data_IF_637917568892
#
_entry.id   IF_637917568892
#
_cell.length_a   1.000
_cell.length_b   1.000
_cell.length_c   1.000
_cell.angle_alpha   90.00
_cell.angle_beta   90.00
_cell.angle_gamma   90.00
#
_symmetry.space_group_name_H-M   'P 1'
#
loop_
_entity.id
_entity.type
_entity.pdbx_description
1 polymer ?
#
# COMPACT_ATOMS: atom_id res chain seq x y z
N UNK A 1 -14.25 3.20 -35.86
CA UNK A 1 -13.83 3.58 -36.67
C UNK A 1 -14.11 5.01 -37.80
N UNK A 2 -15.76 5.39 -37.28
CA UNK A 2 -15.55 6.86 -37.96
C UNK A 2 -15.15 8.06 -37.59
N UNK A 3 -14.62 7.78 -36.16
CA UNK A 3 -14.08 8.74 -35.27
C UNK A 3 -12.88 9.18 -36.11
N UNK A 4 -11.82 7.62 -35.58
CA UNK A 4 -10.84 7.57 -35.92
C UNK A 4 -9.98 8.01 -37.55
N UNK A 5 -10.85 8.20 -38.63
CA UNK A 5 -11.35 8.15 -39.83
C UNK A 5 -11.04 9.22 -39.75
N UNK A 6 -12.48 10.40 -39.27
CA UNK A 6 -12.31 11.62 -39.13
C UNK A 6 -11.03 12.45 -38.43
N UNK A 7 -10.52 11.78 -37.46
CA UNK A 7 -9.02 12.32 -36.57
C UNK A 7 -7.99 12.52 -37.82
N UNK A 8 -7.64 11.05 -38.16
CA UNK A 8 -7.05 11.13 -39.46
C UNK A 8 -6.98 12.22 -40.17
N UNK A 9 -8.09 12.28 -41.22
CA UNK A 9 -8.30 13.37 -42.20
C UNK A 9 -7.93 14.71 -41.47
N UNK A 10 -8.52 15.06 -40.12
CA UNK A 10 -8.65 16.31 -39.32
C UNK A 10 -6.67 16.75 -39.34
N UNK A 11 -5.85 15.72 -39.00
CA UNK A 11 -4.38 15.74 -38.97
C UNK A 11 -3.70 15.96 -40.59
N UNK A 12 -4.55 14.97 -41.43
CA UNK A 12 -3.74 15.54 -42.82
C UNK A 12 -4.42 16.88 -43.56
N UNK A 13 -5.32 16.66 -43.17
CA UNK A 13 -5.65 18.66 -43.97
C UNK A 13 -5.03 19.84 -42.94
N UNK A 14 -4.67 19.81 -42.03
CA UNK A 14 -3.79 20.30 -40.92
C UNK A 14 -2.30 20.36 -41.98
N UNK A 15 -1.84 19.72 -42.50
CA UNK A 15 -0.98 19.41 -42.45
C UNK A 15 -0.27 19.85 -44.05
N UNK A 16 -1.58 19.75 -45.19
CA UNK A 16 -1.81 20.13 -46.29
C UNK A 16 -2.46 21.45 -46.60
N UNK A 17 -2.34 22.31 -45.56
CA UNK A 17 -2.97 23.52 -45.22
C UNK A 17 -1.50 24.08 -45.40
N UNK A 18 -0.90 24.16 -44.31
CA UNK A 18 0.62 25.04 -44.53
C UNK A 18 1.78 24.47 -45.50
N UNK A 19 1.27 23.60 -46.46
CA UNK A 19 1.84 23.37 -47.73
C UNK A 19 1.66 24.32 -49.24
N UNK A 20 0.32 24.53 -48.37
CA UNK A 20 -0.44 25.46 -49.75
C UNK A 20 -0.29 26.83 -49.33
N UNK A 21 -0.15 27.45 -48.31
CA UNK A 21 0.03 28.61 -47.55
C UNK A 21 1.37 29.34 -47.61
N UNK A 22 2.51 28.05 -47.38
CA UNK A 22 4.21 28.80 -46.60
C UNK A 22 4.63 28.42 -48.25
N UNK A 23 4.52 28.02 -48.85
CA UNK A 23 5.05 27.48 -50.30
C UNK A 23 6.60 26.64 -50.54
N UNK A 24 6.15 25.96 -49.59
CA UNK A 24 8.10 25.53 -48.99
C UNK A 24 7.40 24.31 -49.30
N UNK A 25 8.67 23.34 -50.55
CA UNK A 25 8.73 22.21 -50.56
C UNK A 25 9.15 21.08 -49.79
N UNK A 26 9.82 21.55 -48.75
CA UNK A 26 10.05 21.04 -47.35
C UNK A 26 9.11 20.40 -46.36
N UNK A 27 8.46 19.47 -46.33
CA UNK A 27 7.46 18.97 -45.11
C UNK A 27 8.76 19.21 -44.25
N UNK A 28 8.39 19.92 -42.79
CA UNK A 28 8.62 20.20 -41.83
C UNK A 28 7.80 18.80 -40.70
N UNK A 29 7.84 17.84 -40.39
CA UNK A 29 7.61 17.32 -39.74
C UNK A 29 7.25 17.94 -38.24
N UNK A 30 6.48 18.78 -37.98
CA UNK A 30 5.97 19.43 -36.76
C UNK A 30 5.17 18.36 -35.55
N UNK A 31 6.40 17.74 -35.38
CA UNK A 31 5.48 16.39 -33.72
C UNK A 31 4.76 17.14 -32.62
N UNK A 32 5.85 18.57 -32.93
CA UNK A 32 4.90 19.51 -31.62
C UNK A 32 3.45 19.40 -31.62
N UNK A 33 3.49 19.76 -32.88
CA UNK A 33 2.16 20.29 -33.30
C UNK A 33 0.54 19.06 -33.25
N UNK A 34 1.20 18.27 -33.73
CA UNK A 34 0.32 17.03 -33.63
C UNK A 34 0.43 16.23 -32.29
N UNK A 35 0.99 16.43 -31.84
CA UNK A 35 1.03 16.29 -30.42
C UNK A 35 -0.10 16.72 -29.61
N UNK A 36 0.23 18.28 -29.39
CA UNK A 36 -0.61 19.15 -29.07
C UNK A 36 -2.04 19.20 -29.51
N UNK A 37 -2.29 18.75 -30.86
CA UNK A 37 -3.83 18.21 -31.53
C UNK A 37 -4.30 17.10 -30.72
N UNK A 38 -3.41 16.14 -30.85
CA UNK A 38 -3.88 14.81 -30.54
C UNK A 38 -4.39 14.64 -28.62
N UNK A 39 -3.77 15.92 -27.89
CA UNK A 39 -3.96 16.22 -26.46
C UNK A 39 -4.90 16.74 -26.33
N UNK A 40 -5.56 17.70 -27.17
CA UNK A 40 -6.64 18.93 -27.00
C UNK A 40 -7.63 18.23 -27.83
N UNK A 41 -7.61 17.36 -28.54
CA UNK A 41 -8.56 16.30 -29.18
C UNK A 41 -8.90 15.06 -28.28
N UNK A 42 -8.19 14.35 -27.44
CA UNK A 42 -8.46 13.53 -26.28
C UNK A 42 -9.86 13.18 -25.90
N UNK A 43 -10.42 14.38 -25.78
CA UNK A 43 -11.83 14.72 -24.86
C UNK A 43 -11.87 14.28 -23.77
N UNK A 44 -10.44 14.81 -22.69
CA UNK A 44 -10.58 14.84 -21.67
C UNK A 44 -10.53 16.17 -21.12
N UNK A 45 -10.75 16.50 -19.77
CA UNK A 45 -11.29 16.95 -19.05
C UNK A 45 -9.68 18.71 -19.23
N UNK A 46 -10.41 19.76 -19.52
CA UNK A 46 -9.35 21.07 -19.62
C UNK A 46 -8.13 21.09 -18.40
N UNK A 47 -8.46 20.74 -17.34
CA UNK A 47 -7.62 20.60 -16.01
C UNK A 47 -6.36 19.09 -16.54
N UNK A 48 -7.05 17.85 -17.29
CA UNK A 48 -5.93 17.17 -17.41
C UNK A 48 -4.86 17.36 -18.82
N UNK A 49 -5.31 18.37 -19.63
CA UNK A 49 -4.66 18.90 -20.87
C UNK A 49 -3.88 19.59 -20.36
N UNK A 50 -3.87 20.23 -19.22
CA UNK A 50 -3.11 21.28 -18.97
C UNK A 50 -1.93 20.66 -18.19
N UNK A 51 -2.31 19.87 -17.28
CA UNK A 51 -1.69 18.85 -16.56
C UNK A 51 -0.44 17.98 -17.13
N UNK A 52 -1.05 17.54 -18.39
CA UNK A 52 -0.34 17.20 -19.94
C UNK A 52 0.40 17.82 -20.28
N UNK A 53 -0.04 18.78 -20.72
CA UNK A 53 1.15 20.18 -21.15
C UNK A 53 2.51 20.21 -19.95
N UNK A 54 1.81 20.73 -18.82
CA UNK A 54 2.72 20.80 -17.83
C UNK A 54 3.62 19.01 -17.48
N UNK A 55 2.98 18.13 -17.77
CA UNK A 55 4.57 16.89 -17.23
C UNK A 55 4.96 16.93 -19.07
N UNK A 56 5.01 16.93 -20.29
CA UNK A 56 5.54 17.55 -21.20
C UNK A 56 6.22 18.24 -20.91
N UNK A 57 5.98 19.04 -20.70
CA UNK A 57 7.30 20.07 -19.96
C UNK A 57 8.40 19.90 -18.72
N UNK A 58 7.79 19.40 -18.01
CA UNK A 58 8.83 18.58 -17.01
C UNK A 58 9.92 17.64 -17.87
N UNK A 59 9.50 16.85 -18.40
CA UNK A 59 10.23 15.81 -19.39
C UNK A 59 11.00 16.45 -20.09
N UNK A 60 10.48 17.01 -21.30
CA UNK A 60 10.92 17.82 -22.27
C UNK A 60 12.42 19.32 -21.86
N UNK A 61 12.40 19.62 -21.14
CA UNK A 61 13.15 21.36 -20.68
C UNK A 61 13.59 20.89 -19.31
N UNK A 62 12.98 19.52 -18.52
CA UNK A 62 14.06 19.72 -17.28
C UNK A 62 14.43 17.98 -17.13
N UNK A 63 14.00 17.27 -18.12
CA UNK A 63 14.50 15.95 -17.66
C UNK A 63 14.17 15.09 -16.52
N UNK A 64 12.75 15.81 -16.10
CA UNK A 64 12.97 15.06 -14.57
C UNK A 64 11.81 14.48 -14.54
N UNK A 65 11.21 13.08 -13.53
CA UNK A 65 9.99 12.95 -13.42
C UNK A 65 8.91 13.73 -12.92
N UNK A 66 7.87 13.32 -14.22
CA UNK A 66 6.31 14.62 -13.77
C UNK A 66 5.65 13.71 -12.41
N UNK A 67 5.21 14.91 -11.53
CA UNK A 67 4.31 14.17 -10.64
C UNK A 67 2.95 13.44 -10.62
N UNK A 68 2.72 12.96 -9.68
CA UNK A 68 1.70 11.70 -10.35
C UNK A 68 0.27 12.58 -10.90
N UNK A 69 -0.30 13.34 -10.60
CA UNK A 69 -1.43 13.81 -11.66
C UNK A 69 -0.76 13.76 -12.62
N UNK A 70 -0.12 14.56 -12.86
CA UNK A 70 0.43 15.05 -14.36
C UNK A 70 0.60 13.52 -15.25
N UNK A 71 1.17 12.31 -14.77
CA UNK A 71 1.11 11.41 -15.19
C UNK A 71 0.10 10.64 -15.33
N UNK A 72 -0.70 10.75 -14.89
CA UNK A 72 -2.49 10.66 -14.90
C UNK A 72 -2.66 11.45 -15.89
N UNK A 73 -2.95 12.39 -16.05
CA UNK A 73 -3.61 13.54 -17.42
C UNK A 73 -2.49 12.94 -17.91
N UNK A 74 -1.57 12.80 -18.36
CA UNK A 74 -0.65 12.28 -19.73
C UNK A 74 -1.64 10.73 -19.87
N UNK A 75 -1.57 9.79 -19.10
CA UNK A 75 -2.41 8.47 -19.30
C UNK A 75 -3.76 8.66 -20.32
N UNK A 76 -4.54 9.85 -19.50
CA UNK A 76 -5.77 9.90 -20.00
C UNK A 76 -5.51 10.67 -21.75
N UNK A 77 -4.87 11.72 -21.89
CA UNK A 77 -5.07 12.44 -22.61
C UNK A 77 -4.28 11.42 -23.88
N UNK A 78 -2.86 11.00 -23.93
CA UNK A 78 -2.02 10.49 -24.85
C UNK A 78 -1.87 8.95 -25.23
N UNK A 79 -2.43 8.22 -23.88
CA UNK A 79 -2.51 6.74 -23.66
C UNK A 79 -1.39 6.31 -22.70
N UNK A 80 -1.21 5.31 -22.43
CA UNK A 80 -0.19 4.76 -21.49
C UNK A 80 0.81 4.90 -22.38
N UNK A 81 1.18 4.21 -23.53
CA UNK A 81 2.29 3.70 -24.57
C UNK A 81 2.83 4.77 -24.61
N UNK A 82 2.38 5.85 -25.32
CA UNK A 82 2.86 7.30 -25.99
C UNK A 82 3.97 7.89 -24.92
N UNK A 83 3.09 7.85 -23.47
CA UNK A 83 3.40 8.44 -22.45
C UNK A 83 4.46 7.38 -21.69
N UNK A 84 5.11 6.66 -21.64
CA UNK A 84 5.65 5.33 -21.65
C UNK A 84 7.17 6.08 -22.32
N UNK A 85 6.72 5.95 -23.50
CA UNK A 85 7.46 6.61 -24.71
C UNK A 85 8.07 7.72 -24.05
N UNK A 86 7.85 9.13 -24.02
CA UNK A 86 8.57 10.13 -23.63
C UNK A 86 9.10 10.17 -22.37
N UNK A 87 8.69 9.06 -21.42
CA UNK A 87 9.30 9.00 -20.34
C UNK A 87 10.36 8.65 -20.39
N UNK A 88 11.50 8.06 -21.44
CA UNK A 88 12.94 7.20 -22.31
C UNK A 88 13.19 8.59 -22.17
N UNK A 89 12.92 9.97 -22.43
CA UNK A 89 13.61 10.80 -22.89
C UNK A 89 13.76 11.75 -21.34
N UNK A 90 13.72 11.26 -20.15
CA UNK A 90 14.11 11.57 -18.72
C UNK A 90 15.22 11.38 -18.52
N UNK A 91 16.26 12.20 -17.94
CA UNK A 91 18.28 11.85 -17.59
C UNK A 91 18.26 10.55 -17.22
N UNK A 92 19.20 9.91 -17.30
CA UNK A 92 19.52 8.59 -17.32
C UNK A 92 19.45 8.53 -15.71
N UNK A 93 20.02 10.00 -14.90
CA UNK A 93 19.94 9.83 -12.99
C UNK A 93 18.43 8.99 -12.64
N UNK A 94 17.24 10.00 -13.71
CA UNK A 94 16.29 9.94 -13.15
C UNK A 94 15.56 8.01 -13.46
N UNK A 95 16.47 8.04 -15.02
CA UNK A 95 16.07 6.46 -15.49
C UNK A 95 16.61 5.61 -14.08
N UNK A 96 17.69 5.73 -13.74
CA UNK A 96 18.50 4.82 -13.20
C UNK A 96 18.49 4.62 -11.64
N UNK A 97 17.78 6.19 -11.58
CA UNK A 97 17.15 6.21 -10.05
C UNK A 97 15.79 5.47 -9.79
N UNK A 98 14.77 5.17 -10.58
CA UNK A 98 13.99 4.34 -10.89
C UNK A 98 14.24 2.74 -10.97
N UNK A 99 14.80 2.38 -11.81
CA UNK A 99 15.37 1.06 -11.93
C UNK A 99 15.90 0.50 -10.85
N UNK A 100 17.23 1.13 -10.05
CA UNK A 100 17.46 0.90 -8.83
C UNK A 100 16.25 0.96 -7.62
N UNK A 101 15.22 1.86 -7.53
CA UNK A 101 14.74 1.52 -6.86
C UNK A 101 13.27 0.10 -7.09
N UNK A 102 13.19 0.33 -8.45
CA UNK A 102 12.41 -1.24 -9.27
C UNK A 102 13.59 -2.23 -8.58
N UNK A 103 14.41 -2.23 -8.67
CA UNK A 103 15.59 -3.75 -8.50
C UNK A 103 15.50 -3.64 -6.90
N UNK A 104 15.54 -3.03 -5.80
CA UNK A 104 15.67 -2.41 -4.42
C UNK A 104 14.22 -3.45 -4.32
N UNK A 105 13.27 -3.21 -4.66
CA UNK A 105 11.91 -3.42 -4.21
C UNK A 105 11.29 -4.93 -4.84
N UNK A 106 12.46 -5.55 -5.35
CA UNK A 106 12.14 -6.58 -6.06
C UNK A 106 12.30 -8.19 -4.79
N UNK A 107 13.09 -7.96 -3.86
CA UNK A 107 12.91 -9.21 -3.07
C UNK A 107 11.66 -8.89 -2.59
N UNK A 108 11.44 -7.81 -1.77
CA UNK A 108 10.07 -7.30 -1.08
C UNK A 108 8.98 -7.88 -2.22
N UNK A 109 8.72 -7.31 -3.36
CA UNK A 109 7.69 -8.02 -4.00
C UNK A 109 7.73 -9.64 -3.75
N UNK A 110 8.71 -10.41 -3.79
CA UNK A 110 8.93 -12.12 -3.99
C UNK A 110 8.41 -12.37 -2.18
N UNK A 111 8.65 -11.96 -1.58
CA UNK A 111 8.46 -12.15 -0.58
C UNK A 111 6.50 -11.82 -0.03
N UNK A 112 6.14 -11.19 -0.18
CA UNK A 112 5.28 -10.85 -0.19
C UNK A 112 3.65 -11.18 -0.79
N UNK A 113 4.47 -11.86 -2.02
CA UNK A 113 3.72 -12.74 -3.61
C UNK A 113 3.23 -13.73 -2.64
N UNK A 114 2.32 -14.21 -3.22
CA UNK A 114 1.06 -15.22 -3.12
C UNK A 114 1.32 -15.71 -1.64
N UNK A 115 1.69 -15.07 -0.55
CA UNK A 115 1.06 -15.04 0.63
C UNK A 115 0.17 -14.57 1.34
N UNK A 116 -0.94 -14.78 2.17
CA UNK A 116 -2.08 -14.71 2.93
C UNK A 116 -1.56 -13.46 3.50
N UNK A 117 -0.23 -13.03 3.37
CA UNK A 117 0.14 -11.39 4.21
C UNK A 117 -0.43 -10.29 4.57
N UNK A 118 -1.64 -10.05 3.52
CA UNK A 118 -2.63 -8.98 3.42
C UNK A 118 -3.65 -9.48 4.54
N UNK A 119 -4.18 -10.68 4.27
CA UNK A 119 -5.32 -11.11 5.47
C UNK A 119 -4.62 -11.24 7.10
N UNK A 120 -3.17 -12.04 7.45
CA UNK A 120 -3.18 -11.93 8.53
C UNK A 120 -2.12 -10.86 9.20
N UNK A 121 -1.54 -10.18 8.25
CA UNK A 121 -0.60 -8.73 9.00
C UNK A 121 -1.67 -7.65 8.91
N UNK A 122 -2.05 -7.44 8.09
CA UNK A 122 -3.04 -6.05 7.74
C UNK A 122 -4.48 -6.33 8.06
N UNK A 123 -5.18 -7.26 7.68
CA UNK A 123 -6.89 -7.69 7.75
C UNK A 123 -7.57 -8.65 9.20
N UNK A 124 -5.99 -9.00 9.90
CA UNK A 124 -6.33 -9.85 10.91
C UNK A 124 -7.22 -9.24 12.48
N UNK A 125 -6.83 -7.83 12.73
CA UNK A 125 -7.26 -6.76 13.60
C UNK A 125 -8.75 -6.66 13.12
N UNK A 126 -9.47 -6.80 12.29
CA UNK A 126 -10.79 -6.38 12.10
C UNK A 126 -11.36 -7.62 12.02
N UNK A 127 -10.52 -9.03 11.65
CA UNK A 127 -11.04 -10.06 11.27
C UNK A 127 -12.33 -10.88 12.12
N UNK A 128 -11.66 -10.85 13.57
CA UNK A 128 -12.83 -10.99 14.18
C UNK A 128 -13.68 -10.49 15.11
N UNK A 129 -13.57 -8.86 14.96
CA UNK A 129 -14.79 -8.04 15.23
C UNK A 129 -15.65 -8.18 13.55
N UNK A 130 -14.98 -8.56 12.57
CA UNK A 130 -15.91 -8.41 11.31
C UNK A 130 -16.06 -9.99 10.42
N UNK A 131 -16.23 -10.77 11.02
CA UNK A 131 -16.06 -12.34 10.35
C UNK A 131 -16.61 -12.63 9.10
N UNK A 132 -17.57 -12.31 9.15
CA UNK A 132 -18.41 -12.29 7.63
C UNK A 132 -17.84 -11.70 6.45
N UNK A 133 -17.35 -9.99 7.22
CA UNK A 133 -16.68 -9.37 6.08
C UNK A 133 -15.38 -9.51 5.80
N UNK A 134 -14.39 -10.22 6.72
CA UNK A 134 -12.77 -10.46 6.32
C UNK A 134 -13.60 -11.68 5.52
N UNK A 135 -14.31 -13.27 5.39
CA UNK A 135 -14.25 -14.04 4.80
C UNK A 135 -15.01 -13.64 3.02
N UNK A 136 -15.94 -12.85 3.23
CA UNK A 136 -16.33 -11.81 2.08
C UNK A 136 -15.22 -11.70 1.16
N UNK A 137 -14.46 -10.91 1.92
CA UNK A 137 -12.82 -10.54 1.42
C UNK A 137 -12.35 -11.45 0.69
N UNK A 138 -11.72 -12.01 1.95
CA UNK A 138 -10.58 -13.32 1.62
C UNK A 138 -11.54 -14.49 0.33
N UNK A 139 -12.94 -14.23 0.29
CA UNK A 139 -13.33 -15.33 -0.68
C UNK A 139 -12.82 -14.12 -2.20
N UNK A 140 -13.67 -12.72 -2.09
CA UNK A 140 -13.27 -11.46 -3.41
C UNK A 140 -11.58 -11.98 -3.83
N UNK A 141 -10.90 -12.05 -2.83
CA UNK A 141 -9.52 -12.14 -3.17
C UNK A 141 -9.18 -13.04 -3.75
N UNK A 142 -9.45 -14.65 -3.48
CA UNK A 142 -8.97 -16.08 -4.07
C UNK A 142 -10.06 -15.52 -5.84
N UNK A 143 -11.14 -15.38 -5.82
CA UNK A 143 -11.36 -14.98 -6.95
C UNK A 143 -11.02 -13.94 -8.29
N UNK A 144 -10.65 -12.43 -7.50
CA UNK A 144 -9.63 -12.43 -8.19
C UNK A 144 -8.48 -12.86 -8.81
N UNK A 145 -7.62 -13.16 -7.27
CA UNK A 145 -6.65 -14.16 -7.71
C UNK A 145 -6.75 -14.85 -9.09
N UNK A 146 -7.72 -15.50 -9.56
CA UNK A 146 -7.77 -16.20 -10.50
C UNK A 146 -8.39 -15.71 -11.20
N UNK A 147 -9.20 -14.56 -11.50
CA UNK A 147 -9.84 -14.15 -12.60
C UNK A 147 -10.37 -12.57 -12.90
N UNK A 148 -9.43 -11.76 -13.71
CA UNK A 148 -9.48 -10.33 -13.82
C UNK A 148 -10.53 -10.04 -13.70
N UNK A 149 -11.65 -10.04 -14.75
CA UNK A 149 -12.90 -9.70 -15.06
C UNK A 149 -13.66 -9.89 -13.54
N UNK A 150 -13.39 -10.47 -12.61
CA UNK A 150 -13.64 -10.36 -10.92
C UNK A 150 -12.85 -9.51 -10.60
N UNK A 151 -11.83 -8.80 -10.66
CA UNK A 151 -10.80 -7.73 -10.34
C UNK A 151 -11.15 -6.42 -10.58
N UNK A 152 -11.66 -6.49 -12.50
CA UNK A 152 -12.67 -5.01 -12.11
C UNK A 152 -14.02 -5.12 -11.56
N UNK A 153 -14.54 -6.02 -12.13
CA UNK A 153 -16.14 -5.94 -11.51
C UNK A 153 -16.56 -5.15 -9.57
N UNK A 154 -15.29 -5.75 -9.23
CA UNK A 154 -15.02 -5.43 -7.79
C UNK A 154 -14.36 -3.65 -7.33
N UNK A 155 -13.73 -3.69 -8.26
CA UNK A 155 -13.09 -2.66 -8.50
C UNK A 155 -14.27 -1.34 -8.64
N UNK A 156 -14.53 -1.61 -9.67
CA UNK A 156 -15.73 -0.58 -10.29
C UNK A 156 -17.01 -0.38 -8.84
N UNK A 157 -17.56 -1.95 -8.20
CA UNK A 157 -18.31 -1.74 -7.21
C UNK A 157 -17.89 -0.83 -6.04
N UNK A 158 -16.19 -1.25 -6.29
CA UNK A 158 -15.83 -0.20 -4.81
C UNK A 158 -15.84 1.36 -4.94
N UNK A 159 -15.84 1.57 -6.50
CA UNK A 159 -15.60 3.25 -6.36
C UNK A 159 -17.46 3.45 -6.42
N UNK A 160 -18.56 2.84 -7.02
CA UNK A 160 -19.44 3.26 -7.18
C UNK A 160 -20.82 2.81 -6.79
N UNK A 161 -20.43 0.82 -6.82
CA UNK A 161 -21.79 0.29 -6.13
C UNK A 161 -21.91 -0.08 -4.52
N UNK A 162 -21.67 1.27 -4.14
CA UNK A 162 -21.95 0.60 -2.89
C UNK A 162 -23.09 1.58 -1.69
N UNK A 163 -24.16 2.12 -3.14
CA UNK A 163 -25.47 2.25 -2.82
C UNK A 163 -25.59 3.84 -1.29
N UNK A 164 -26.66 4.02 -1.44
CA UNK A 164 -26.66 5.15 -0.32
C UNK A 164 -28.06 4.90 1.02
N UNK A 165 -27.29 5.89 1.97
CA UNK A 165 -27.94 5.52 3.40
C UNK A 165 -28.66 7.10 3.77
N UNK A 166 -29.68 7.19 4.54
CA UNK A 166 -30.87 8.26 5.18
C UNK A 166 -29.40 8.37 6.12
N UNK A 167 -28.32 9.46 6.72
CA UNK A 167 -28.03 9.78 7.86
C UNK A 167 -28.77 11.19 8.31
N UNK A 168 -29.43 10.90 9.41
CA UNK A 168 -30.50 12.35 9.80
C UNK A 168 -31.01 12.39 8.94
N UNK A 169 -30.99 13.46 8.05
CA UNK A 169 -32.24 14.19 7.24
C UNK A 169 -31.69 14.37 6.02
N UNK A 170 -30.36 13.80 5.73
CA UNK A 170 -29.72 13.99 4.69
C UNK A 170 -29.79 12.18 4.27
N UNK A 171 -29.68 12.48 2.64
CA UNK A 171 -29.47 11.15 2.03
C UNK A 171 -28.06 11.29 1.25
N UNK A 172 -26.97 10.51 1.69
CA UNK A 172 -25.69 10.23 0.92
C UNK A 172 -25.14 8.67 0.05
N UNK A 173 -24.68 9.25 -0.66
CA UNK A 173 -23.97 8.53 -1.51
C UNK A 173 -22.53 7.39 -0.31
N UNK A 174 -22.89 6.26 -0.24
CA UNK A 174 -21.88 5.51 0.83
C UNK A 174 -20.49 5.45 0.21
N UNK A 175 -20.19 5.47 -0.65
CA UNK A 175 -18.87 6.00 -1.39
C UNK A 175 -18.29 7.03 -1.51
N UNK A 176 -18.88 7.91 -1.85
CA UNK A 176 -18.88 9.37 -1.89
C UNK A 176 -18.43 10.03 -0.35
N UNK A 177 -19.44 9.00 0.64
CA UNK A 177 -19.36 9.69 2.22
C UNK A 177 -18.21 9.18 2.16
N UNK A 178 -17.63 7.92 2.33
CA UNK A 178 -16.52 6.99 2.94
C UNK A 178 -15.34 8.10 2.39
N UNK A 179 -14.86 8.07 1.06
CA UNK A 179 -14.10 9.16 0.48
C UNK A 179 -14.08 10.68 1.00
N UNK A 180 -14.83 11.46 1.52
CA UNK A 180 -14.80 12.86 2.00
C UNK A 180 -14.63 12.11 3.62
N UNK A 181 -14.59 11.17 4.60
CA UNK A 181 -14.45 10.97 5.62
C UNK A 181 -12.53 10.27 5.52
N UNK A 182 -12.47 10.21 4.09
CA UNK A 182 -10.62 9.78 4.09
C UNK A 182 -10.51 8.65 4.21
N UNK A 183 -11.52 7.69 3.89
CA UNK A 183 -11.08 6.33 3.81
C UNK A 183 -10.05 6.19 2.72
N UNK A 184 -9.17 5.00 2.66
CA UNK A 184 -8.32 5.07 1.45
C UNK A 184 -8.53 4.12 1.09
N UNK A 185 -8.52 4.12 -0.35
CA UNK A 185 -8.71 3.05 -1.42
C UNK A 185 -7.43 2.97 -2.36
N UNK A 186 -6.27 1.96 -2.63
CA UNK A 186 -5.14 1.79 -3.06
C UNK A 186 -5.77 1.73 -4.37
N UNK A 187 -5.47 2.45 -5.38
CA UNK A 187 -5.59 2.81 -6.82
C UNK A 187 -5.18 1.22 -7.66
N UNK A 188 -5.98 -0.14 -7.84
CA UNK A 188 -5.12 -1.14 -9.29
C UNK A 188 -5.28 -0.92 -9.88
N UNK A 189 -5.66 0.26 -10.56
CA UNK A 189 -5.26 0.82 -12.26
C UNK A 189 -4.56 1.07 -12.42
N UNK A 190 -3.79 2.07 -11.15
CA UNK A 190 -3.03 2.88 -11.48
C UNK A 190 -1.56 2.10 -11.23
N UNK A 191 -1.45 0.72 -10.81
CA UNK A 191 -0.48 0.30 -10.66
C UNK A 191 0.35 -0.62 -12.68
N UNK A 192 -0.50 -0.33 -13.82
CA UNK A 192 -0.13 -0.40 -15.03
C UNK A 192 0.34 0.98 -15.39
N UNK A 193 0.33 2.04 -14.54
CA UNK A 193 0.13 2.93 -14.98
C UNK A 193 1.46 3.48 -14.50
N UNK A 194 1.94 4.43 -15.58
CA UNK A 194 3.32 5.22 -15.38
C UNK A 194 3.83 6.08 -14.11
N UNK A 195 2.88 6.34 -13.32
CA UNK A 195 2.10 6.83 -11.94
C UNK A 195 3.49 6.03 -11.25
N UNK A 196 4.79 6.84 -10.78
CA UNK A 196 5.96 6.41 -10.19
C UNK A 196 5.54 5.61 -8.66
N UNK A 197 6.74 4.53 -8.46
CA UNK A 197 6.90 3.82 -8.09
C UNK A 197 6.20 3.57 -6.26
N UNK A 198 6.39 5.41 -6.38
CA UNK A 198 5.77 5.78 -4.37
C UNK A 198 4.76 5.51 -3.99
N UNK A 199 3.82 5.68 -5.09
CA UNK A 199 1.99 6.03 -5.09
C UNK A 199 1.81 3.99 -4.72
N UNK A 200 2.21 3.41 -5.27
CA UNK A 200 2.39 1.31 -4.96
C UNK A 200 2.11 1.30 -3.42
N UNK A 201 0.99 0.23 -3.12
CA UNK A 201 1.44 -0.41 -1.90
C UNK A 201 2.93 -0.96 -1.92
N UNK A 202 3.50 -0.80 -0.52
CA UNK A 202 4.66 -0.99 -0.53
C UNK A 202 5.30 -2.14 -0.41
N UNK A 203 4.38 -3.42 -0.07
CA UNK A 203 4.94 -4.53 -0.54
C UNK A 203 4.98 -4.89 -2.12
N UNK A 204 4.25 -4.06 -2.81
CA UNK A 204 4.20 -4.16 -4.40
C UNK A 204 4.55 -3.01 -5.47
N UNK A 205 5.80 -2.86 -4.55
CA UNK A 205 6.83 -1.74 -5.37
C UNK A 205 7.33 -2.09 -6.82
N UNK A 206 7.57 -3.35 -7.18
CA UNK A 206 8.52 -3.47 -8.47
C UNK A 206 7.61 -3.58 -9.70
N UNK A 207 8.25 -3.64 -10.31
CA UNK A 207 7.08 -3.68 -11.88
C UNK A 207 8.32 -4.50 -12.91
N UNK A 208 9.65 -4.97 -12.50
CA UNK A 208 10.15 -5.85 -12.77
C UNK A 208 9.32 -7.32 -12.53
N UNK A 209 9.05 -7.23 -10.78
CA UNK A 209 8.61 -8.05 -10.42
C UNK A 209 7.04 -8.89 -11.02
N UNK A 210 6.37 -7.95 -11.62
CA UNK A 210 5.64 -7.96 -12.49
C UNK A 210 5.23 -9.10 -13.66
N UNK A 211 6.72 -8.99 -14.23
CA UNK A 211 6.90 -10.08 -15.61
C UNK A 211 6.98 -11.07 -14.95
N UNK A 212 7.53 -11.25 -14.01
CA UNK A 212 7.04 -13.04 -13.62
C UNK A 212 5.71 -13.50 -13.52
N UNK A 213 5.24 -14.47 -14.20
CA UNK A 213 3.85 -14.97 -13.82
C UNK A 213 3.19 -15.28 -12.58
N UNK A 214 2.44 -14.68 -12.04
CA UNK A 214 1.43 -15.28 -10.69
C UNK A 214 1.44 -13.85 -9.79
N UNK A 215 2.57 -12.89 -10.48
CA UNK A 215 2.67 -11.51 -9.01
C UNK A 215 1.63 -10.57 -9.90
N UNK A 216 1.49 -10.51 -10.80
CA UNK A 216 0.03 -9.31 -11.50
C UNK A 216 -0.75 -10.16 -10.37
N UNK A 217 -0.99 -11.65 -10.17
CA UNK A 217 -2.70 -12.09 -9.78
C UNK A 217 -2.36 -11.61 -8.18
N UNK A 218 -1.22 -11.59 -7.66
CA UNK A 218 -1.10 -11.68 -6.02
C UNK A 218 -1.16 -9.89 -5.74
N UNK A 219 -0.73 -9.21 -6.49
CA UNK A 219 -0.88 -7.97 -6.33
C UNK A 219 -2.59 -7.53 -6.36
N UNK A 220 -2.99 -8.03 -7.23
CA UNK A 220 -4.86 -7.68 -7.66
C UNK A 220 -5.23 -8.15 -6.45
N UNK A 221 -4.66 -9.34 -5.99
CA UNK A 221 -5.58 -10.20 -5.08
C UNK A 221 -5.64 -9.39 -3.81
N UNK A 222 -4.19 -9.02 -3.07
CA UNK A 222 -3.62 -8.16 -2.16
C UNK A 222 -4.44 -6.65 -1.86
N UNK A 223 -4.10 -5.95 -3.04
CA UNK A 223 -4.68 -4.57 -2.99
C UNK A 223 -6.43 -4.77 -2.75
N UNK A 224 -7.34 -5.61 -3.73
CA UNK A 224 -8.57 -5.85 -3.75
C UNK A 224 -8.98 -6.05 -2.30
N UNK A 225 -8.51 -7.08 -1.90
CA UNK A 225 -8.95 -7.33 -0.61
C UNK A 225 -8.81 -6.66 0.49
N UNK A 226 -7.71 -5.98 0.23
CA UNK A 226 -7.79 -4.86 1.86
C UNK A 226 -8.38 -3.58 1.21
N UNK A 227 -8.60 -3.42 -0.09
CA UNK A 227 -9.69 -2.10 -0.29
C UNK A 227 -11.62 -2.68 0.04
N UNK A 228 -11.54 -4.05 -0.27
CA UNK A 228 -13.00 -4.80 -0.08
C UNK A 228 -13.16 -4.59 1.75
N UNK A 229 -11.77 -5.45 2.07
CA UNK A 229 -12.53 -5.27 3.82
C UNK A 229 -12.20 -4.00 4.35
N UNK A 230 -11.54 -3.09 3.89
CA UNK A 230 -11.86 -1.96 4.25
C UNK A 230 -13.56 -0.85 3.97
N UNK A 231 -13.77 -1.01 2.86
CA UNK A 231 -15.18 -0.70 2.14
C UNK A 231 -16.22 -1.60 3.12
N UNK A 232 -16.02 -2.50 3.03
CA UNK A 232 -17.31 -3.24 3.43
C UNK A 232 -17.50 -3.10 5.61
N UNK A 233 -16.25 -2.98 5.76
CA UNK A 233 -16.49 -2.36 7.86
C UNK A 233 -16.86 -1.04 7.87
N UNK A 234 -16.11 -0.35 6.74
CA UNK A 234 -17.00 1.10 6.49
C UNK A 234 -18.11 1.35 6.59
N UNK A 235 -18.89 0.48 5.51
CA UNK A 235 -20.29 -0.08 4.96
C UNK A 235 -21.13 -0.24 6.52
N UNK A 236 -20.45 -1.11 7.02
CA UNK A 236 -21.56 -1.52 8.14
C UNK A 236 -21.32 -0.69 9.07
N UNK A 237 -20.74 -0.23 9.59
CA UNK A 237 -20.79 0.60 10.45
C UNK A 237 -21.47 2.47 10.04
N UNK A 238 -21.40 2.83 9.19
CA UNK A 238 -21.86 3.90 7.97
C UNK A 238 -23.77 3.67 8.50
N UNK A 239 -24.08 1.87 7.61
CA UNK A 239 -25.37 1.20 7.93
C UNK A 239 -25.99 0.92 9.30
N UNK A 240 -25.13 0.99 10.05
CA UNK A 240 -25.38 1.05 11.41
C UNK A 240 -25.82 2.14 12.18
N UNK A 241 -25.08 3.28 12.17
CA UNK A 241 -25.19 4.60 12.39
C UNK A 241 -26.48 4.85 11.76
N UNK A 242 -26.94 5.19 10.41
CA UNK A 242 -28.29 5.42 9.44
C UNK A 242 -29.48 5.07 10.44
N UNK A 243 -29.47 3.86 11.12
CA UNK A 243 -30.01 3.39 11.62
C UNK A 243 -30.77 4.04 13.04
N UNK A 244 -29.84 5.16 13.65
CA UNK A 244 -29.52 5.51 14.81
C UNK A 244 -30.69 6.64 14.65
N UNK A 245 -31.82 7.01 15.32
CA UNK A 245 -32.54 8.29 15.67
C UNK A 245 -31.24 9.56 14.85
N UNK A 246 -30.25 10.22 15.59
CA UNK A 246 -29.35 10.92 15.95
C UNK A 246 -28.12 10.53 14.89
N UNK A 247 -27.25 10.66 14.09
CA UNK A 247 -26.18 10.10 13.71
C UNK A 247 -25.07 10.90 14.47
N UNK A 248 -23.93 9.76 14.37
CA UNK A 248 -22.56 10.29 15.01
C UNK A 248 -22.34 11.33 14.32
N UNK A 249 -21.66 12.17 15.00
CA UNK A 249 -21.33 13.64 14.20
C UNK A 249 -20.20 13.30 13.03
N UNK A 250 -19.65 14.49 11.88
CA UNK A 250 -18.49 13.58 11.25
C UNK A 250 -17.42 13.56 11.80
N UNK A 251 -17.03 14.28 12.83
CA UNK A 251 -15.49 13.86 13.28
C UNK A 251 -15.50 12.78 14.43
N UNK A 252 -16.58 11.85 14.78
CA UNK A 252 -16.78 10.33 15.01
C UNK A 252 -16.79 9.53 13.76
N UNK A 253 -16.81 9.70 12.86
CA UNK A 253 -17.23 9.35 11.23
C UNK A 253 -15.71 9.14 11.10
N UNK A 254 -14.99 10.37 11.06
CA UNK A 254 -13.50 10.14 10.12
C UNK A 254 -12.36 9.61 11.42
N UNK A 255 -12.63 9.39 12.89
CA UNK A 255 -11.99 8.85 13.94
C UNK A 255 -11.92 7.42 13.24
N UNK A 256 -12.99 7.35 13.24
CA UNK A 256 -13.60 5.38 12.68
C UNK A 256 -12.77 5.35 11.80
N UNK A 257 -13.18 5.92 10.38
CA UNK A 257 -12.81 5.82 9.40
C UNK A 257 -11.34 5.97 9.28
N UNK A 258 -10.72 6.68 10.05
CA UNK A 258 -9.12 6.57 10.38
C UNK A 258 -8.69 5.50 11.28
N UNK A 259 -9.67 4.64 12.32
CA UNK A 259 -9.25 3.80 12.48
C UNK A 259 -8.79 2.16 11.39
N UNK A 260 -10.13 2.52 10.70
CA UNK A 260 -10.10 1.21 9.90
C UNK A 260 -9.07 1.70 8.37
N UNK A 261 -8.77 2.76 8.51
CA UNK A 261 -7.24 2.22 7.97
C UNK A 261 -6.06 2.09 8.69
N UNK A 262 -5.64 2.71 9.87
CA UNK A 262 -4.52 1.97 10.52
C UNK A 262 -4.33 0.59 10.41
N UNK A 263 -5.43 -0.01 11.27
CA UNK A 263 -6.18 -1.53 11.64
C UNK A 263 -5.97 -2.02 9.98
N UNK A 264 -5.98 -1.53 8.83
CA UNK A 264 -5.40 -2.35 7.47
C UNK A 264 -3.88 -2.52 7.13
N UNK A 265 -3.31 -1.65 8.45
CA UNK A 265 -2.05 -1.13 7.54
C UNK A 265 -1.54 0.02 7.20
N UNK A 266 -2.52 0.86 6.57
CA UNK A 266 -2.53 2.06 6.45
C UNK A 266 -2.28 3.01 7.56
N UNK A 267 -0.74 3.34 8.10
CA UNK A 267 -0.35 4.04 8.64
C UNK A 267 -0.33 5.54 8.18
N UNK A 268 -0.40 6.54 8.61
CA UNK A 268 -0.19 7.85 7.99
C UNK A 268 1.14 8.72 9.09
N UNK A 269 1.74 8.89 8.32
CA UNK A 269 3.02 9.72 8.81
C UNK A 269 2.35 10.68 9.16
N UNK A 270 2.83 11.98 10.61
CA UNK A 270 2.75 13.24 10.76
C UNK A 270 3.29 13.82 9.50
N UNK A 271 2.65 15.06 9.46
CA UNK A 271 3.10 15.96 7.82
C UNK A 271 4.46 16.11 7.97
N UNK A 272 5.03 16.06 9.35
CA UNK A 272 6.69 16.56 9.50
C UNK A 272 7.45 14.93 8.97
N UNK A 273 6.88 14.07 8.66
CA UNK A 273 7.66 12.91 8.10
C UNK A 273 7.32 12.28 6.41
N UNK A 274 6.20 12.70 6.06
CA UNK A 274 5.57 13.04 5.08
C UNK A 274 6.66 13.34 3.46
N UNK A 275 7.92 14.35 4.02
CA UNK A 275 8.50 14.58 2.97
C UNK A 275 9.64 12.98 3.34
N UNK A 276 9.86 13.09 4.25
CA UNK A 276 10.51 11.42 3.88
C UNK A 276 10.03 10.20 4.15
N UNK A 277 8.71 10.22 3.59
CA UNK A 277 8.16 8.76 3.24
C UNK A 277 8.88 8.11 2.05
N UNK A 278 9.14 8.92 0.92
CA UNK A 278 9.73 8.11 -0.45
C UNK A 278 10.99 7.82 0.23
N UNK A 279 11.73 8.06 1.13
CA UNK A 279 13.15 7.36 1.84
C UNK A 279 12.93 6.35 2.41
N UNK A 280 11.83 6.38 3.33
CA UNK A 280 11.69 5.55 4.48
C UNK A 280 10.79 3.91 3.66
N UNK A 281 10.58 4.38 2.42
CA UNK A 281 9.87 3.06 1.22
C UNK A 281 11.07 2.75 1.38
N UNK A 282 11.83 3.06 0.54
CA UNK A 282 13.61 2.09 -0.28
C UNK A 282 14.22 2.01 1.14
N UNK A 283 14.64 2.53 2.62
CA UNK A 283 15.13 2.01 3.51
C UNK A 283 14.09 0.87 4.20
N UNK A 284 12.79 1.14 4.40
CA UNK A 284 12.28 0.01 5.30
C UNK A 284 11.45 -0.86 4.49
N UNK A 285 11.02 -2.29 5.01
CA UNK A 285 10.27 -3.61 4.43
C UNK A 285 8.64 -3.30 4.49
N UNK A 286 8.45 -1.93 5.73
CA UNK A 286 6.44 -1.76 5.69
C UNK A 286 6.49 -0.98 6.20
N UNK A 287 6.85 0.65 6.23
CA UNK A 287 7.09 1.22 6.61
C UNK A 287 5.32 2.51 7.67
N UNK A 288 4.60 1.90 6.40
CA UNK A 288 3.08 2.43 7.14
C UNK A 288 2.58 1.08 7.92
N UNK A 289 2.49 -0.16 7.78
CA UNK A 289 2.23 -1.13 8.39
C UNK A 289 3.16 -0.67 9.92
N UNK A 290 4.40 -0.88 10.51
CA UNK A 290 5.17 -0.41 11.32
C UNK A 290 4.00 0.68 11.94
N UNK A 291 4.10 2.01 11.23
CA UNK A 291 3.46 3.03 12.23
C UNK A 291 2.01 2.70 12.32
N UNK A 292 1.67 2.16 11.68
CA UNK A 292 -0.15 1.53 11.96
C UNK A 292 -0.30 0.73 13.13
N UNK A 293 0.48 0.34 13.37
CA UNK A 293 0.55 -0.85 14.42
C UNK A 293 0.54 0.14 15.97
N UNK A 294 1.53 1.32 16.06
CA UNK A 294 1.45 2.11 16.87
C UNK A 294 -0.11 3.00 17.09
N UNK A 295 -0.16 3.58 16.02
CA UNK A 295 -1.53 4.19 15.86
C UNK A 295 -2.78 3.45 15.89
N UNK A 296 -3.02 1.67 15.80
CA UNK A 296 -3.69 1.24 16.44
C UNK A 296 -3.91 0.65 17.56
N UNK A 297 -2.51 1.09 18.36
CA UNK A 297 -2.56 1.05 20.17
C UNK A 297 -3.00 2.63 20.22
N UNK A 298 -2.65 3.83 20.34
CA UNK A 298 -2.88 5.00 20.70
C UNK A 298 -4.91 5.18 20.05
N UNK A 299 -4.83 4.81 19.14
CA UNK A 299 -6.44 5.07 18.67
C UNK A 299 -7.54 4.19 19.86
N UNK A 300 -6.52 2.93 20.22
CA UNK A 300 -7.56 2.56 20.74
C UNK A 300 -7.36 2.53 22.22
N UNK A 301 -6.54 3.01 22.97
CA UNK A 301 -5.97 3.85 24.03
C UNK A 301 -6.85 5.05 24.03
N UNK A 302 -7.37 6.09 23.21
CA UNK A 302 -8.10 6.93 23.12
C UNK A 302 -9.60 6.95 23.00
N UNK A 303 -9.96 5.30 22.22
CA UNK A 303 -11.13 4.99 22.00
C UNK A 303 -11.27 4.93 23.91
N UNK A 304 -10.86 4.18 24.72
CA UNK A 304 -10.96 3.17 26.25
C UNK A 304 -11.18 4.75 27.19
N UNK A 305 -10.64 6.08 26.51
CA UNK A 305 -10.75 7.26 27.23
C UNK A 305 -12.02 8.20 27.49
N UNK A 306 -12.83 7.86 26.28
CA UNK A 306 -13.45 8.29 25.66
C UNK A 306 -14.80 7.84 25.02
N UNK A 307 -15.30 6.59 26.13
CA UNK A 307 -16.08 5.35 25.86
C UNK A 307 -17.44 5.75 25.32
N UNK A 308 -17.87 7.10 25.66
CA UNK A 308 -19.63 7.76 25.30
C UNK A 308 -19.37 8.10 23.57
N UNK A 309 -18.29 8.22 22.74
CA UNK A 309 -18.47 8.48 21.51
C UNK A 309 -18.26 6.77 20.75
N UNK A 310 -19.13 7.33 19.96
CA UNK A 310 -20.19 6.31 19.17
C UNK A 310 -18.59 5.44 18.14
N UNK A 311 -17.40 6.16 17.97
CA UNK A 311 -16.39 5.69 17.07
C UNK A 311 -15.75 4.91 18.26
N UNK A 312 -15.77 5.46 18.96
CA UNK A 312 -14.93 4.74 20.45
C UNK A 312 -15.42 3.38 20.69
N UNK A 313 -16.75 3.26 20.57
CA UNK A 313 -17.38 2.00 20.84
C UNK A 313 -17.35 0.98 20.30
N UNK A 314 -16.84 1.38 18.91
CA UNK A 314 -16.93 0.22 17.94
C UNK A 314 -15.27 0.01 17.18
N UNK A 315 -14.49 1.01 17.67
CA UNK A 315 -13.00 0.66 18.13
C UNK A 315 -12.51 -0.40 19.29
N UNK A 316 -13.34 -0.18 20.21
CA UNK A 316 -13.06 -0.83 21.49
C UNK A 316 -13.55 -2.07 21.44
N UNK A 317 -14.75 -2.30 20.37
CA UNK A 317 -15.69 -3.89 20.13
C UNK A 317 -14.51 -4.52 19.18
N UNK A 318 -14.04 -3.72 18.27
CA UNK A 318 -13.17 -4.32 17.68
C UNK A 318 -11.48 -4.88 17.81
N UNK A 319 -11.29 -4.25 19.21
CA UNK A 319 -9.95 -4.23 19.46
C UNK A 319 -10.39 -5.63 20.66
N UNK A 320 -11.06 -5.25 21.78
CA UNK A 320 -11.75 -6.50 22.49
C UNK A 320 -11.62 -7.80 21.32
N UNK A 321 -12.28 -7.70 20.18
CA UNK A 321 -13.26 -9.24 19.72
C UNK A 321 -11.40 -9.53 19.11
N UNK A 322 -10.50 -8.66 18.62
CA UNK A 322 -8.92 -9.12 18.23
C UNK A 322 -7.94 -9.71 19.03
N UNK A 323 -7.93 -9.16 20.36
CA UNK A 323 -7.67 -9.47 21.57
C UNK A 323 -8.03 -10.92 22.33
N UNK A 324 -9.36 -10.25 22.66
CA UNK A 324 -9.83 -11.34 23.48
C UNK A 324 -10.12 -12.68 23.32
N UNK A 325 -10.29 -12.96 21.45
CA UNK A 325 -10.16 -13.95 20.61
C UNK A 325 -9.04 -14.71 20.77
N UNK A 326 -7.73 -13.70 20.21
CA UNK A 326 -6.54 -14.18 20.43
C UNK A 326 -6.19 -15.09 21.80
N UNK A 327 -6.26 -14.28 22.57
CA UNK A 327 -6.28 -14.89 24.17
C UNK A 327 -6.98 -16.00 24.19
N UNK A 328 -8.07 -16.18 24.24
CA UNK A 328 -9.19 -17.06 24.37
C UNK A 328 -9.07 -18.50 23.68
N UNK A 329 -8.33 -18.43 22.12
CA UNK A 329 -8.31 -19.53 21.82
C UNK A 329 -6.88 -20.26 21.77
N UNK A 330 -5.58 -18.89 22.00
CA UNK A 330 -4.44 -19.27 22.48
C UNK A 330 -3.98 -20.22 24.19
N UNK A 331 -5.36 -19.82 24.70
CA UNK A 331 -5.25 -20.65 26.15
C UNK A 331 -5.56 -21.58 25.97
N UNK A 332 -7.14 -21.41 25.22
CA UNK A 332 -8.08 -23.00 24.72
C UNK A 332 -6.86 -24.31 24.15
N UNK A 333 -6.09 -23.54 23.11
CA UNK A 333 -5.09 -24.34 22.38
C UNK A 333 -4.18 -25.45 23.50
N UNK A 334 -3.37 -24.29 24.60
CA UNK A 334 -2.46 -24.47 25.52
C UNK A 334 -3.28 -25.78 26.00
N UNK A 335 -4.44 -25.10 26.99
CA UNK A 335 -4.78 -26.29 28.06
C UNK A 335 -5.34 -27.58 26.96
N UNK A 336 -5.95 -27.93 26.02
CA UNK A 336 -6.19 -29.07 25.50
C UNK A 336 -4.97 -29.87 24.80
N UNK A 337 -3.52 -29.50 25.32
CA UNK A 337 -2.34 -29.52 24.72
C UNK A 337 -1.96 -29.81 23.58
N UNK A 338 -2.82 -29.08 22.57
CA UNK A 338 -2.06 -29.06 21.33
C UNK A 338 -1.46 -28.32 20.67
N UNK A 339 -0.69 -27.05 21.77
CA UNK A 339 0.61 -26.03 21.28
C UNK A 339 1.38 -26.02 22.77
N UNK A 340 2.06 -25.12 23.07
CA UNK A 340 2.80 -24.48 23.97
C UNK A 340 2.58 -23.15 23.76
N UNK A 341 2.80 -21.99 24.91
CA UNK A 341 2.83 -21.15 24.89
C UNK A 341 3.35 -20.46 26.30
N UNK A 342 4.42 -19.36 25.40
CA UNK A 342 5.50 -18.52 25.68
C UNK A 342 4.74 -17.27 26.66
N UNK A 343 5.05 -16.70 27.75
CA UNK A 343 3.90 -15.80 28.70
C UNK A 343 5.09 -15.13 28.92
N UNK A 344 6.63 -15.11 28.93
CA UNK A 344 7.24 -13.72 29.28
C UNK A 344 7.47 -13.04 27.87
N UNK A 345 7.06 -11.91 28.17
CA UNK A 345 7.52 -10.98 27.34
C UNK A 345 8.15 -10.63 26.41
N UNK A 346 9.77 -10.89 27.09
CA UNK A 346 10.59 -10.80 26.52
C UNK A 346 11.22 -11.56 25.93
N UNK A 347 11.32 -13.25 25.73
CA UNK A 347 10.94 -14.08 24.72
C UNK A 347 10.68 -14.11 23.57
N UNK A 348 11.03 -14.53 22.18
CA UNK A 348 10.98 -14.77 21.06
C UNK A 348 9.79 -15.37 20.93
N UNK A 349 9.05 -16.09 21.75
CA UNK A 349 7.95 -16.18 21.33
C UNK A 349 7.17 -16.26 22.21
N UNK A 350 6.95 -15.65 23.03
CA UNK A 350 6.36 -14.86 23.38
C UNK A 350 4.69 -14.25 23.11
N UNK A 351 3.63 -15.16 23.34
CA UNK A 351 2.13 -15.12 22.90
C UNK A 351 2.21 -15.91 21.41
N UNK A 352 3.07 -16.57 21.24
CA UNK A 352 2.95 -17.59 19.88
C UNK A 352 2.15 -18.71 20.09
N UNK A 353 1.91 -19.48 18.97
CA UNK A 353 1.48 -20.84 18.90
C UNK A 353 2.63 -21.99 18.53
N UNK A 354 3.29 -22.45 19.16
CA UNK A 354 4.06 -23.33 19.20
C UNK A 354 3.74 -24.96 19.08
N UNK A 355 4.30 -25.30 17.86
CA UNK A 355 3.87 -26.51 17.82
C UNK A 355 5.61 -27.28 16.83
N UNK A 356 6.33 -28.37 17.95
CA UNK A 356 7.29 -28.49 17.23
C UNK A 356 8.63 -27.40 17.27
N UNK A 357 8.83 -27.26 16.39
CA UNK A 357 10.17 -26.44 15.80
C UNK A 357 9.01 -25.15 14.93
N UNK A 358 7.87 -24.97 14.72
CA UNK A 358 6.73 -23.81 14.08
C UNK A 358 6.12 -22.86 15.07
N UNK A 359 6.77 -22.13 15.00
CA UNK A 359 6.15 -20.75 15.10
C UNK A 359 5.08 -20.21 14.59
N UNK A 360 3.87 -19.72 15.28
CA UNK A 360 2.95 -18.84 14.24
C UNK A 360 2.65 -17.77 15.28
N UNK A 361 2.83 -16.55 14.86
CA UNK A 361 2.19 -15.58 15.53
C UNK A 361 0.88 -15.05 15.02
N UNK A 362 0.00 -14.91 16.05
CA UNK A 362 -1.54 -14.64 15.56
C UNK A 362 -1.59 -13.26 15.76
N UNK A 363 -0.78 -12.34 16.15
CA UNK A 363 -1.12 -10.99 16.52
C UNK A 363 -0.62 -10.16 15.30
N UNK A 364 -0.71 -10.28 14.33
CA UNK A 364 -0.81 -8.95 13.26
C UNK A 364 0.42 -8.28 13.08
N UNK A 365 1.51 -8.75 13.30
CA UNK A 365 2.46 -8.47 13.35
C UNK A 365 2.82 -7.08 14.73
N UNK A 366 2.02 -7.22 15.53
CA UNK A 366 2.35 -6.38 17.07
C UNK A 366 3.29 -7.28 18.22
N UNK A 367 3.33 -8.37 17.90
CA UNK A 367 4.14 -8.77 18.59
C UNK A 367 5.48 -8.58 18.94
N UNK A 368 6.36 -8.75 17.97
CA UNK A 368 7.39 -8.32 17.98
C UNK A 368 8.23 -7.00 18.62
N UNK A 369 6.84 -5.33 18.51
CA UNK A 369 7.20 -4.20 19.36
C UNK A 369 6.89 -4.68 20.72
N UNK A 370 5.74 -5.41 20.98
CA UNK A 370 5.32 -6.00 22.61
C UNK A 370 6.99 -6.43 23.48
N UNK A 371 7.49 -7.29 22.75
CA UNK A 371 9.09 -8.22 23.33
C UNK A 371 10.12 -7.10 22.77
N UNK A 372 10.27 -5.77 22.63
CA UNK A 372 11.14 -5.11 21.88
C UNK A 372 11.00 -4.14 23.16
N UNK A 373 9.39 -3.96 23.79
CA UNK A 373 9.32 -2.69 24.93
C UNK A 373 9.89 -3.00 26.03
N UNK A 374 9.62 -5.01 26.41
CA UNK A 374 9.67 -5.48 27.58
C UNK A 374 11.21 -5.40 28.04
N UNK A 375 11.67 -5.72 26.79
CA UNK A 375 13.38 -5.77 26.96
C UNK A 375 13.81 -4.29 27.20
N UNK A 376 13.50 -3.34 26.50
CA UNK A 376 13.69 -2.18 26.56
C UNK A 376 13.49 -1.44 28.13
N UNK A 377 12.51 -1.80 28.74
CA UNK A 377 11.86 -1.65 29.99
C UNK A 377 12.91 -2.26 31.20
N UNK A 378 13.18 -3.77 30.89
CA UNK A 378 14.38 -4.65 31.72
C UNK A 378 15.46 -3.73 31.55
N UNK A 379 15.87 -3.36 30.30
CA UNK A 379 16.87 -2.56 30.45
C UNK A 379 17.38 -1.33 31.05
N UNK A 380 16.41 -0.69 31.01
CA UNK A 380 16.07 0.93 31.68
C UNK A 380 16.31 0.66 33.31
N UNK A 381 15.15 -0.80 33.53
CA UNK A 381 14.86 -0.81 34.86
C UNK A 381 16.46 -1.04 36.03
N UNK A 382 16.74 -1.94 34.91
CA UNK A 382 18.59 -2.38 35.22
C UNK A 382 19.39 -1.46 35.19
N UNK A 383 19.43 -0.31 34.45
CA UNK A 383 20.66 0.88 34.49
C UNK A 383 20.87 0.21 33.11
N UNK A 384 20.95 -0.48 32.48
CA UNK A 384 21.53 -1.46 31.28
C UNK A 384 21.50 -1.11 30.29
N UNK A 385 22.18 0.45 29.49
CA UNK A 385 22.39 1.11 28.78
C UNK A 385 22.81 0.69 27.08
N UNK A 386 23.82 0.06 27.39
CA UNK A 386 24.54 -0.95 26.67
C UNK A 386 23.48 -1.79 26.17
N UNK A 387 22.85 -2.93 26.84
CA UNK A 387 21.78 -3.58 26.15
C UNK A 387 20.43 -2.99 25.69
N UNK A 388 20.31 -1.35 25.97
CA UNK A 388 19.17 -0.91 25.80
C UNK A 388 19.50 -0.65 24.26
N UNK A 389 20.81 0.17 23.94
CA UNK A 389 21.45 0.98 22.65
C UNK A 389 21.24 -0.66 21.65
N UNK A 390 21.88 -1.54 22.38
CA UNK A 390 21.63 -2.56 21.45
C UNK A 390 19.90 -3.53 21.12
N UNK A 391 19.43 -3.38 21.90
CA UNK A 391 18.23 -3.36 21.49
C UNK A 391 17.06 -2.02 20.34
N UNK A 392 17.86 -1.22 20.71
CA UNK A 392 17.15 -0.35 19.85
C UNK A 392 17.51 -0.55 18.24
N UNK A 393 18.57 -0.41 18.21
CA UNK A 393 20.10 -0.84 16.67
C UNK A 393 19.53 -2.02 16.04
N UNK A 394 18.87 -3.52 17.06
CA UNK A 394 18.48 -4.74 16.56
C UNK A 394 17.05 -4.58 16.14
N UNK A 395 16.12 -3.42 17.02
CA UNK A 395 14.54 -2.98 16.56
C UNK A 395 14.34 -2.15 14.84
N UNK A 396 15.50 -1.41 15.26
CA UNK A 396 16.07 -0.42 13.73
C UNK A 396 16.64 -1.51 12.38
N UNK A 397 17.21 -2.26 12.94
CA UNK A 397 17.51 -3.25 11.88
C UNK A 397 16.55 -4.29 11.58
N UNK A 398 15.16 -4.83 12.21
CA UNK A 398 14.36 -5.47 12.01
C UNK A 398 13.56 -5.15 10.87
N UNK A 399 13.48 -4.04 10.71
CA UNK A 399 12.93 -2.94 9.98
C UNK A 399 13.17 -2.75 8.34
N UNK A 400 14.52 -3.13 8.09
CA UNK A 400 15.31 -2.33 7.06
C UNK A 400 14.45 -3.31 6.09
N UNK A 401 14.37 -2.80 4.81
CA UNK A 401 14.50 -3.43 3.64
C UNK A 401 15.48 -4.65 3.30
N UNK A 402 15.06 -5.70 2.52
CA UNK A 402 16.35 -6.76 2.32
C UNK A 402 17.96 -6.05 1.58
N UNK A 403 17.64 -5.13 1.11
CA UNK A 403 19.09 -4.22 0.58
C UNK A 403 19.47 -3.55 1.50
N UNK A 404 19.18 -2.61 1.83
CA UNK A 404 19.64 -1.88 3.12
C UNK A 404 20.07 -2.96 3.99
N UNK A 405 19.88 -3.71 4.76
CA UNK A 405 20.02 -4.79 5.48
C UNK A 405 21.13 -5.42 4.88
N UNK A 406 21.12 -6.10 3.61
CA UNK A 406 22.40 -6.47 3.08
C UNK A 406 23.82 -5.93 3.30
N UNK A 407 23.11 -4.30 3.20
CA UNK A 407 24.51 -3.43 3.25
C UNK A 407 24.76 -3.37 5.00
N UNK A 408 23.97 -3.55 5.48
CA UNK A 408 24.18 -3.63 7.16
C UNK A 408 25.10 -4.61 7.54
N UNK A 409 24.95 -5.87 7.34
CA UNK A 409 25.73 -6.72 7.36
C UNK A 409 26.88 -7.18 6.66
N UNK A 410 27.11 -5.95 5.52
CA UNK A 410 28.16 -5.92 5.34
C UNK A 410 29.39 -5.16 6.07
N UNK A 411 29.32 -4.21 6.72
CA UNK A 411 29.36 -2.92 7.50
C UNK A 411 29.76 -3.65 8.83
N UNK A 412 28.86 -4.74 9.03
CA UNK A 412 29.15 -5.29 10.98
C UNK A 412 29.64 -6.29 10.59
N UNK A 413 29.39 -7.36 9.87
CA UNK A 413 30.09 -8.48 9.19
C UNK A 413 29.23 -9.44 10.30
N UNK A 414 28.25 -9.14 10.40
CA UNK A 414 27.16 -9.98 11.12
C UNK A 414 25.77 -9.78 10.76
N UNK A 415 24.84 -10.83 10.69
CA UNK A 415 24.13 -11.08 10.31
C UNK A 415 22.84 -10.80 11.07
N UNK A 416 21.35 -10.68 10.81
CA UNK A 416 20.29 -10.32 11.50
C UNK A 416 19.93 -10.95 13.10
N UNK A 417 20.67 -12.11 13.21
CA UNK A 417 20.64 -13.11 14.05
C UNK A 417 21.62 -13.41 15.08
N UNK A 418 23.15 -12.12 14.65
CA UNK A 418 24.20 -12.10 15.12
C UNK A 418 24.81 -13.09 14.72
N UNK A 419 25.12 -14.18 13.85
CA UNK A 419 25.73 -15.22 13.26
C UNK A 419 26.97 -14.23 12.27
N UNK A 420 28.16 -14.42 12.25
CA UNK A 420 29.39 -13.71 11.65
C UNK A 420 29.03 -14.33 9.69
N UNK A 421 28.98 -13.16 9.04
CA UNK A 421 28.64 -13.31 7.67
C UNK A 421 29.95 -13.70 6.89
N UNK A 422 29.81 -14.75 6.16
CA UNK A 422 30.70 -15.44 5.23
C UNK A 422 30.50 -14.78 4.00
N UNK A 423 31.85 -13.89 3.83
CA UNK A 423 31.56 -13.73 2.25
C UNK A 423 32.48 -14.15 0.99
N UNK A 424 31.62 -15.34 0.68
CA UNK A 424 32.46 -15.53 -0.54
C UNK A 424 32.14 -15.02 -1.77
N UNK A 425 33.43 -13.70 -2.30
CA UNK A 425 32.96 -12.89 -3.51
C UNK A 425 32.61 -13.68 -4.65
N UNK A 426 32.22 -14.84 -4.77
CA UNK A 426 31.44 -15.94 -6.02
C UNK A 426 29.92 -16.18 -5.29
N UNK A 427 29.10 -15.34 -4.42
CA UNK A 427 28.36 -15.48 -4.09
C UNK A 427 26.79 -14.28 -3.96
N UNK A 428 26.99 -13.14 -4.37
CA UNK A 428 26.27 -12.60 -4.65
C UNK A 428 24.54 -12.91 -4.47
N UNK A 429 24.70 -13.92 -5.47
CA UNK A 429 23.56 -14.56 -5.70
C UNK A 429 22.83 -15.40 -4.93
N UNK A 430 23.67 -15.76 -3.67
CA UNK A 430 23.19 -16.18 -2.31
C UNK A 430 22.84 -15.71 -1.45
N UNK A 431 23.30 -14.65 -1.42
CA UNK A 431 22.85 -13.39 -0.62
C UNK A 431 21.82 -12.86 -0.68
N UNK A 432 21.29 -12.79 -2.26
CA UNK A 432 20.10 -12.28 -2.79
C UNK A 432 19.49 -13.16 -2.61
N UNK A 433 19.19 -14.48 -2.61
CA UNK A 433 18.50 -15.33 -2.75
C UNK A 433 17.53 -15.95 -1.32
N UNK A 434 18.98 -15.97 -0.57
CA UNK A 434 18.54 -16.13 1.42
C UNK A 434 17.25 -14.61 1.38
N UNK A 435 17.95 -13.84 0.78
CA UNK A 435 16.84 -12.81 1.42
C UNK A 435 16.07 -12.11 0.56
N UNK A 436 15.13 -12.79 -0.04
CA UNK A 436 14.56 -12.87 -1.24
C UNK A 436 13.13 -14.07 -1.21
N UNK A 437 14.28 -14.92 -0.59
CA UNK A 437 13.69 -16.07 -0.01
C UNK A 437 12.78 -16.01 1.46
N UNK A 438 11.15 -16.07 1.40
CA UNK A 438 10.94 -15.99 2.90
C UNK A 438 11.08 -16.99 4.04
N UNK A 439 11.86 -16.38 5.07
CA UNK A 439 12.11 -17.57 6.05
C UNK A 439 11.25 -18.01 6.69
#
# INVERSE_FOLDING_TARGET
AKRAFSDRLLTMRLDLHDAAELGKADFRFDAGRRLKVLIESSGASQGDINNTFKGLRTIVEEGLTPGAERLQAMERTMGADAARELLKARRLTERGGELFMDTIGLPRVLMTTMDMSAMFRQGAVLAFGHPFVFASAAKDAVRTFFHERSAIRLNEALKMGRGTVKLGDKVEDIAALTERLGLYQAPWEAQGSIVSLSTREEGMMSRLARMIPGIKMSERSYILFLNKLRADVADNAIRGWAKSRVPPSENEMKQFIHFVNVATGRGIPGKSLDTILPLMNAAMFSPRLAISRFQVVGETARAFMTPSNRASQLIIKDMLAFTGTNLAALSLGHWAGLWDLEVDPTKADFMKIRIGNTSIDPWAGFKPYATYFARMTEAISKGDFDRLDNIVEQLARSKLAPVPSGIWDAVTGRDFIGRPVKWNTLDFDNAFISRAVPL
#
